data_IF_106229111723
#
_entry.id   IF_106229111723
#
_cell.length_a   1.000
_cell.length_b   1.000
_cell.length_c   1.000
_cell.angle_alpha   90.00
_cell.angle_beta   90.00
_cell.angle_gamma   90.00
#
_symmetry.space_group_name_H-M   'P 1'
#
loop_
_entity.id
_entity.type
_entity.pdbx_description
1 polymer ?
#
# COMPACT_ATOMS: atom_id res chain seq x y z
N UNK A 1 37.92 7.33 -7.27
CA UNK A 1 37.05 5.83 -6.76
C UNK A 1 35.49 6.19 -6.69
N UNK A 2 34.92 6.10 -7.83
CA UNK A 2 33.51 6.07 -8.26
C UNK A 2 32.80 4.68 -8.18
N UNK A 3 32.62 4.59 -6.38
CA UNK A 3 31.72 3.47 -6.25
C UNK A 3 30.78 3.74 -6.58
N UNK A 4 30.47 3.24 -7.87
CA UNK A 4 29.33 3.02 -8.21
C UNK A 4 28.27 1.67 -7.87
N UNK A 5 27.70 1.60 -6.74
CA UNK A 5 26.96 0.80 -6.14
C UNK A 5 25.69 0.99 -5.93
N UNK A 6 25.17 0.41 -6.75
CA UNK A 6 24.01 0.49 -6.97
C UNK A 6 23.36 -0.48 -5.24
N UNK A 7 22.94 0.30 -3.96
CA UNK A 7 22.06 -0.19 -3.14
C UNK A 7 21.08 -1.22 -3.03
N UNK A 8 21.20 -2.34 -2.73
CA UNK A 8 20.33 -2.94 -3.14
C UNK A 8 18.91 -2.90 -2.47
N UNK A 9 18.03 -3.03 -3.32
CA UNK A 9 16.83 -3.00 -2.81
C UNK A 9 16.23 -3.26 -1.67
N UNK A 10 15.56 -3.06 -0.85
CA UNK A 10 15.03 -3.64 0.27
C UNK A 10 13.68 -4.97 0.03
N UNK A 11 13.03 -4.56 -0.50
CA UNK A 11 11.77 -4.99 -1.08
C UNK A 11 10.84 -4.48 -1.57
N UNK A 12 9.62 -4.76 -2.30
CA UNK A 12 9.14 -4.65 -3.50
C UNK A 12 7.71 -4.34 -2.40
N UNK A 13 7.23 -3.43 -2.53
CA UNK A 13 5.63 -2.30 -1.95
C UNK A 13 4.85 -2.29 -2.63
N UNK A 14 3.18 -2.91 -2.59
CA UNK A 14 2.48 -2.40 -3.51
C UNK A 14 1.77 -2.00 -2.78
N UNK A 15 1.34 -0.68 -2.79
CA UNK A 15 0.55 0.16 -1.88
C UNK A 15 -1.08 0.74 -3.10
N UNK A 16 -2.37 0.03 -2.56
CA UNK A 16 -3.41 0.30 -2.62
C UNK A 16 -4.48 1.59 -1.69
N UNK A 17 -4.52 1.95 -2.33
CA UNK A 17 -5.30 3.27 -1.81
C UNK A 17 -5.61 4.27 -2.59
N UNK A 18 -7.13 4.39 -2.66
CA UNK A 18 -7.62 5.53 -3.65
C UNK A 18 -7.86 6.93 -3.35
N UNK A 19 -6.95 7.23 -1.85
CA UNK A 19 -7.25 8.83 -1.45
C UNK A 19 -5.34 9.07 -2.05
N UNK A 20 -5.49 10.04 -3.03
CA UNK A 20 -4.14 10.95 -3.88
C UNK A 20 -3.64 11.25 -2.40
N UNK A 21 -4.06 11.72 -1.44
CA UNK A 21 -2.89 12.37 -0.48
C UNK A 21 -1.83 11.19 0.27
N UNK A 22 -2.46 10.30 0.26
CA UNK A 22 -1.46 8.86 1.11
C UNK A 22 -0.44 8.73 0.09
N UNK A 23 -0.77 8.91 -1.37
CA UNK A 23 -0.39 8.33 -2.57
C UNK A 23 0.82 9.45 -2.99
N UNK A 24 1.27 10.36 -1.85
CA UNK A 24 1.98 11.37 -2.30
C UNK A 24 3.06 10.90 -1.25
N UNK A 25 2.66 10.94 -0.01
CA UNK A 25 3.77 11.11 1.38
C UNK A 25 4.55 9.71 1.27
N UNK A 26 3.40 8.10 1.78
CA UNK A 26 4.29 7.58 1.75
C UNK A 26 5.04 6.60 0.80
N UNK A 27 4.56 6.92 -0.72
CA UNK A 27 5.60 6.49 -1.63
C UNK A 27 6.79 7.17 -1.27
N UNK A 28 7.13 8.12 -1.18
CA UNK A 28 8.38 9.55 -1.21
C UNK A 28 9.12 8.68 -0.44
N UNK A 29 8.21 8.41 1.05
CA UNK A 29 9.01 7.94 2.74
C UNK A 29 9.57 6.54 2.03
N UNK A 30 8.67 5.75 2.03
CA UNK A 30 9.64 4.29 1.68
C UNK A 30 10.43 4.06 0.42
N UNK A 31 10.35 5.20 -0.59
CA UNK A 31 11.41 4.78 -1.45
C UNK A 31 12.33 5.84 -1.57
N UNK A 32 12.76 6.66 -0.28
CA UNK A 32 13.53 7.11 0.30
C UNK A 32 14.55 6.30 1.43
N UNK A 33 13.47 5.53 1.68
CA UNK A 33 14.05 4.38 2.90
C UNK A 33 14.82 2.90 2.19
N UNK A 34 14.60 2.82 0.84
CA UNK A 34 15.21 2.24 0.00
C UNK A 34 14.35 0.96 -0.63
N UNK A 35 13.04 1.20 -0.84
CA UNK A 35 12.03 0.07 -1.04
C UNK A 35 11.49 0.22 -2.85
N UNK A 36 11.39 -0.65 -3.64
CA UNK A 36 11.02 -0.05 -4.80
C UNK A 36 9.12 -0.32 -4.35
N UNK A 37 8.36 0.87 -5.18
CA UNK A 37 6.85 1.08 -4.70
C UNK A 37 6.26 1.17 -5.78
N UNK A 38 5.23 0.24 -6.12
CA UNK A 38 4.12 0.52 -7.02
C UNK A 38 2.95 1.11 -6.43
N UNK A 39 2.01 1.78 -7.35
CA UNK A 39 1.05 2.73 -6.49
C UNK A 39 -0.13 1.92 -7.63
N UNK A 40 -1.24 1.60 -6.71
CA UNK A 40 -2.39 1.37 -7.56
C UNK A 40 -3.65 1.99 -6.44
N UNK A 41 -4.94 2.57 -7.56
CA UNK A 41 -6.03 3.28 -6.56
C UNK A 41 -7.07 2.02 -7.11
N UNK A 42 -7.15 1.40 -8.18
CA UNK A 42 -8.02 0.82 -8.84
C UNK A 42 -7.90 -0.46 -8.09
N UNK A 43 -8.67 -1.13 -6.64
CA UNK A 43 -8.57 -2.35 -6.51
C UNK A 43 -9.02 -3.59 -6.88
N UNK A 44 -9.90 -3.50 -7.98
CA UNK A 44 -9.95 -4.55 -9.37
C UNK A 44 -8.59 -4.94 -9.64
N UNK A 45 -7.67 -3.43 -10.20
CA UNK A 45 -6.46 -3.76 -10.89
C UNK A 45 -5.45 -4.52 -10.02
N UNK A 46 -5.43 -3.84 -8.80
CA UNK A 46 -4.32 -4.31 -7.59
C UNK A 46 -4.25 -6.03 -7.26
N UNK A 47 -5.10 -6.96 -7.75
CA UNK A 47 -4.79 -8.45 -7.36
C UNK A 47 -4.28 -8.83 -8.76
N UNK A 48 -4.56 -8.47 -10.26
CA UNK A 48 -3.41 -8.02 -11.15
C UNK A 48 -2.02 -7.98 -11.73
N UNK A 49 -2.09 -6.97 -10.82
CA UNK A 49 -0.57 -6.20 -10.38
C UNK A 49 -0.21 -6.78 -9.19
N UNK A 50 -0.28 -6.99 -7.96
CA UNK A 50 -0.03 -8.34 -7.41
C UNK A 50 0.36 -9.37 -8.04
N UNK A 51 -0.02 -9.77 -8.47
CA UNK A 51 0.15 -11.37 -9.01
C UNK A 51 1.12 -10.79 -10.33
N UNK A 52 1.65 -9.93 -11.27
CA UNK A 52 2.50 -9.52 -11.55
C UNK A 52 3.85 -8.95 -11.59
N UNK A 53 4.11 -7.96 -10.33
CA UNK A 53 5.11 -7.56 -9.56
C UNK A 53 5.44 -8.62 -8.74
N UNK A 54 4.57 -9.36 -8.05
CA UNK A 54 4.97 -10.14 -6.80
C UNK A 54 5.83 -9.43 -5.42
N UNK A 55 4.89 -8.76 -5.20
CA UNK A 55 5.30 -7.62 -4.05
C UNK A 55 5.95 -8.41 -2.60
N UNK A 56 6.66 -8.27 -1.72
CA UNK A 56 6.80 -8.76 -0.77
C UNK A 56 5.91 -8.13 0.40
N UNK A 57 5.16 -7.05 0.51
CA UNK A 57 4.22 -6.32 1.46
C UNK A 57 3.10 -5.53 0.39
N UNK A 58 1.65 -5.58 0.64
CA UNK A 58 0.77 -4.87 0.42
C UNK A 58 0.40 -4.23 1.27
N UNK A 59 0.46 -2.81 1.29
CA UNK A 59 -0.02 -1.68 2.07
C UNK A 59 -1.46 -1.77 1.36
N UNK A 60 -2.60 -1.56 2.01
CA UNK A 60 -3.74 -1.73 1.83
C UNK A 60 -5.12 -0.75 2.88
N UNK A 61 -5.48 -0.04 2.05
CA UNK A 61 -6.54 0.75 2.68
C UNK A 61 -7.94 -0.08 2.42
N UNK A 62 -8.45 -0.18 4.20
CA UNK A 62 -9.70 -0.57 4.12
C UNK A 62 -11.07 -0.16 3.74
N UNK A 63 -11.17 0.80 3.39
CA UNK A 63 -12.27 1.75 2.39
C UNK A 63 -12.18 2.22 1.30
N UNK A 64 -11.97 1.39 0.62
CA UNK A 64 -11.24 1.75 -0.96
C UNK A 64 -12.85 2.30 -1.50
N UNK A 65 -12.83 3.22 -2.49
CA UNK A 65 -13.99 3.05 -3.14
C UNK A 65 -14.73 2.21 -4.37
N UNK A 66 -15.26 2.01 -4.13
CA UNK A 66 -15.94 0.84 -4.88
C UNK A 66 -15.58 -0.90 -4.53
N UNK A 67 -14.77 -1.34 -3.62
CA UNK A 67 -14.12 -2.77 -3.38
C UNK A 67 -14.21 -2.35 -1.83
N UNK A 68 -14.36 -3.74 -1.70
CA UNK A 68 -14.29 -3.82 0.37
C UNK A 68 -12.66 -4.32 -0.08
N UNK A 69 -11.89 -3.29 0.87
CA UNK A 69 -10.36 -4.15 1.42
C UNK A 69 -10.15 -5.21 1.55
N UNK A 70 -11.26 -5.57 2.91
CA UNK A 70 -11.16 -6.79 3.33
C UNK A 70 -11.51 -8.11 2.43
N UNK A 71 -12.13 -7.78 1.65
CA UNK A 71 -12.61 -8.42 0.61
C UNK A 71 -11.56 -8.83 -0.43
N UNK A 72 -10.78 -7.83 -1.04
CA UNK A 72 -9.23 -7.94 -1.61
C UNK A 72 -8.39 -8.56 -1.43
N UNK A 73 -7.94 -8.63 0.42
CA UNK A 73 -7.35 -9.21 0.86
C UNK A 73 -7.70 -10.66 0.78
N UNK A 74 -8.67 -10.82 1.37
CA UNK A 74 -9.21 -12.48 1.23
C UNK A 74 -9.06 -13.02 -0.30
N UNK A 75 -9.30 -12.18 -1.39
CA UNK A 75 -9.15 -12.97 -2.71
C UNK A 75 -7.37 -13.06 -2.71
N UNK A 76 -6.50 -12.04 -2.09
CA UNK A 76 -5.26 -12.16 -2.25
C UNK A 76 -4.76 -13.75 -1.83
N UNK A 77 -5.18 -13.56 -0.50
CA UNK A 77 -4.95 -14.89 0.45
C UNK A 77 -5.23 -16.25 -0.56
N UNK A 78 -6.51 -16.62 -1.02
CA UNK A 78 -7.22 -17.52 -1.42
C UNK A 78 -6.10 -18.07 -2.57
N UNK A 79 -5.21 -17.03 -2.87
CA UNK A 79 -4.70 -17.67 -4.52
C UNK A 79 -3.51 -18.08 -4.40
N UNK A 80 -2.80 -19.12 -4.86
CA UNK A 80 -1.53 -19.92 -4.43
C UNK A 80 -0.32 -19.00 -4.71
N UNK A 81 -0.20 -18.12 -5.79
CA UNK A 81 0.59 -17.19 -6.54
C UNK A 81 0.75 -15.78 -5.72
N UNK A 82 -0.15 -15.56 -4.64
CA UNK A 82 -0.38 -14.22 -3.94
C UNK A 82 -0.93 -14.27 -2.64
N UNK A 83 -0.66 -15.96 -1.94
CA UNK A 83 -1.24 -16.05 -0.74
C UNK A 83 0.01 -15.67 0.02
N UNK A 84 1.14 -15.85 0.13
CA UNK A 84 2.81 -15.50 0.46
C UNK A 84 2.91 -13.87 1.12
N UNK A 85 2.32 -13.14 -0.05
CA UNK A 85 2.41 -11.85 0.46
C UNK A 85 2.07 -10.91 1.14
N UNK A 86 2.38 -10.73 2.54
CA UNK A 86 1.92 -10.08 3.54
C UNK A 86 1.16 -8.85 3.42
N UNK A 87 0.22 -8.71 3.77
CA UNK A 87 -0.36 -7.64 3.87
C UNK A 87 -1.21 -6.94 5.26
N UNK A 88 -0.98 -5.14 5.03
CA UNK A 88 -0.58 -4.49 6.00
C UNK A 88 -2.19 -3.69 6.28
N UNK A 89 -3.16 -3.35 6.54
CA UNK A 89 -4.50 -2.57 6.84
C UNK A 89 -3.15 -1.03 7.00
N UNK A 90 -3.74 -0.08 6.39
CA UNK A 90 -3.36 1.25 6.55
C UNK A 90 -4.87 1.68 6.81
N UNK A 91 -5.23 2.75 7.55
CA UNK A 91 -6.64 3.08 7.87
C UNK A 91 -5.25 4.32 8.54
N UNK A 92 -6.03 5.97 8.03
CA UNK A 92 -5.57 7.16 8.58
C UNK A 92 -7.15 7.68 9.23
N UNK A 93 -6.89 7.35 11.00
CA UNK A 93 -7.86 8.05 12.34
C UNK A 93 -7.74 9.36 11.68
N UNK A 94 -8.44 10.40 11.41
CA UNK A 94 -8.88 11.83 11.64
C UNK A 94 -9.93 12.21 12.90
N UNK A 95 -8.42 11.75 14.28
CA UNK A 95 -9.76 12.48 14.96
C UNK A 95 -9.80 13.75 15.11
N UNK A 96 -10.67 13.99 14.47
CA UNK A 96 -11.10 15.65 14.76
C UNK A 96 -11.92 15.50 15.69
N UNK A 97 -11.34 15.72 17.81
CA UNK A 97 -12.98 16.22 18.09
C UNK A 97 -12.50 17.17 18.81
N UNK A 98 -12.62 18.39 17.92
CA UNK A 98 -12.71 19.70 18.53
C UNK A 98 -14.10 20.31 18.67
N UNK A 99 -14.42 19.93 20.19
CA UNK A 99 -15.53 20.55 21.08
C UNK A 99 -15.47 21.22 21.78
N UNK A 100 -14.53 22.71 21.60
CA UNK A 100 -14.89 23.96 22.36
C UNK A 100 -16.33 24.48 22.23
N UNK A 101 -17.39 23.88 22.86
CA UNK A 101 -18.43 24.90 22.94
C UNK A 101 -18.49 25.28 24.81
N UNK A 102 -18.31 26.54 24.70
CA UNK A 102 -18.28 27.14 26.13
C UNK A 102 -19.73 27.63 26.40
N UNK A 103 -20.18 26.66 27.17
CA UNK A 103 -21.45 27.53 28.12
C UNK A 103 -21.23 27.07 29.45
#
# INVERSE_FOLDING_TARGET
>A
MSSDYCEPVKGNILIVDDKLESLQLLPAVLQQAGYLVTQETDGYLALSVAKTISPDVIILEADLAGINGYELCRQIKAIPETNHISVIFLSFLSAVEEQGESL
#
